data_IF_385541808982
#
_entry.id   IF_385541808982
#
_cell.length_a   1.000
_cell.length_b   1.000
_cell.length_c   1.000
_cell.angle_alpha   90.00
_cell.angle_beta   90.00
_cell.angle_gamma   90.00
#
_symmetry.space_group_name_H-M   'P 1'
#
loop_
_entity.id
_entity.type
_entity.pdbx_description
1 polymer ?
#
# COMPACT_ATOMS: atom_id res chain seq x y z
N UNK A 1 -20.69 13.50 -49.53
CA UNK A 1 -21.05 11.96 -48.83
C UNK A 1 -19.79 11.37 -48.33
N UNK A 2 -19.50 12.12 -47.61
CA UNK A 2 -19.40 12.11 -46.17
C UNK A 2 -18.13 11.02 -45.91
N UNK A 3 -16.74 11.36 -45.64
CA UNK A 3 -16.14 11.39 -44.77
C UNK A 3 -15.77 9.44 -43.59
N UNK A 4 -14.46 9.66 -42.52
CA UNK A 4 -13.12 9.70 -43.36
C UNK A 4 -12.56 9.00 -42.78
N UNK A 5 -10.83 8.67 -43.13
CA UNK A 5 -9.58 7.62 -42.39
C UNK A 5 -10.28 7.44 -40.78
N UNK A 6 -10.26 6.16 -40.75
CA UNK A 6 -10.24 5.77 -39.43
C UNK A 6 -9.49 5.96 -38.59
N UNK A 7 -9.34 7.20 -38.18
CA UNK A 7 -8.37 7.18 -36.80
C UNK A 7 -8.32 5.79 -36.07
N UNK A 8 -7.06 5.49 -35.97
CA UNK A 8 -6.69 4.56 -35.20
C UNK A 8 -6.52 5.50 -34.01
N UNK A 9 -7.11 6.03 -32.82
CA UNK A 9 -6.86 5.95 -31.70
C UNK A 9 -6.98 4.96 -31.15
N UNK A 10 -5.59 4.35 -30.79
CA UNK A 10 -5.39 3.23 -29.86
C UNK A 10 -6.55 3.69 -28.55
N UNK A 11 -6.74 2.63 -27.89
CA UNK A 11 -7.10 2.79 -26.73
C UNK A 11 -5.84 3.26 -25.39
N UNK A 12 -5.58 4.49 -25.40
CA UNK A 12 -4.94 4.54 -24.00
C UNK A 12 -6.22 4.20 -23.00
N UNK A 13 -6.36 3.58 -22.84
CA UNK A 13 -7.06 2.49 -21.28
C UNK A 13 -5.93 2.73 -20.49
N UNK A 14 -4.94 3.53 -20.06
CA UNK A 14 -4.22 3.31 -18.91
C UNK A 14 -5.56 3.08 -17.71
N UNK A 15 -5.64 1.88 -17.36
CA UNK A 15 -6.31 1.39 -16.56
C UNK A 15 -5.80 2.64 -15.11
N UNK A 16 -6.50 3.88 -14.80
CA UNK A 16 -6.05 5.28 -13.65
C UNK A 16 -6.51 4.40 -12.18
N UNK A 17 -5.16 3.99 -11.58
CA UNK A 17 -4.99 3.60 -9.97
C UNK A 17 -5.41 4.85 -8.64
N UNK A 18 -6.02 4.28 -7.63
CA UNK A 18 -6.53 4.94 -6.73
C UNK A 18 -4.96 5.57 -6.05
N UNK A 19 -3.79 5.09 -6.26
CA UNK A 19 -2.70 5.49 -5.95
C UNK A 19 -2.18 6.59 -6.67
N UNK A 20 -2.37 6.29 -8.09
CA UNK A 20 -2.03 8.12 -9.10
C UNK A 20 -3.08 8.69 -9.19
N UNK A 21 -4.63 8.35 -8.45
CA UNK A 21 -5.43 9.03 -8.38
C UNK A 21 -4.81 10.49 -7.58
N UNK A 22 -4.60 9.49 -6.22
CA UNK A 22 -4.58 10.70 -4.93
C UNK A 22 -2.98 11.69 -5.51
N UNK A 23 -1.73 10.82 -6.26
CA UNK A 23 -0.61 11.78 -6.48
C UNK A 23 -0.70 12.71 -6.95
N UNK A 24 -2.26 12.37 -8.56
CA UNK A 24 -2.00 13.47 -8.88
C UNK A 24 -3.56 14.80 -8.42
N UNK A 25 -4.13 14.31 -7.70
CA UNK A 25 -5.10 15.24 -6.71
C UNK A 25 -3.82 15.97 -5.65
N UNK A 26 -3.12 15.27 -5.17
CA UNK A 26 -2.34 16.02 -4.24
C UNK A 26 -1.08 16.82 -4.83
N UNK A 27 -0.68 17.01 -6.12
CA UNK A 27 0.12 17.33 -7.03
C UNK A 27 -0.67 18.83 -7.40
N UNK A 28 -2.02 18.44 -7.59
CA UNK A 28 -2.78 19.59 -8.69
C UNK A 28 -3.15 21.00 -7.32
N UNK A 29 -3.36 20.60 -6.51
CA UNK A 29 -3.64 21.32 -5.25
C UNK A 29 -2.65 22.39 -4.57
N UNK A 30 -3.06 23.62 -4.47
CA UNK A 30 -2.14 24.54 -3.35
C UNK A 30 -1.57 23.84 -1.96
N UNK A 31 -0.55 24.39 -1.68
CA UNK A 31 -0.07 23.90 -0.53
C UNK A 31 -1.43 23.48 1.07
N UNK A 32 -1.82 24.47 0.87
CA UNK A 32 -3.13 24.88 1.97
C UNK A 32 -4.21 23.96 1.84
N UNK A 33 -4.66 23.48 0.77
CA UNK A 33 -6.01 22.39 0.63
C UNK A 33 -5.38 20.75 0.15
N UNK A 34 -4.34 20.50 0.43
CA UNK A 34 -2.99 19.20 -0.09
C UNK A 34 -3.91 18.07 1.10
N UNK A 35 -4.51 17.61 0.44
CA UNK A 35 -4.83 15.98 1.44
C UNK A 35 -3.68 15.42 1.68
N UNK A 36 -3.80 14.72 2.72
CA UNK A 36 -2.76 13.15 2.80
C UNK A 36 -1.97 12.83 1.57
N UNK A 37 -0.70 13.00 1.96
CA UNK A 37 -0.23 12.60 0.39
C UNK A 37 -0.17 11.51 -0.02
N UNK A 38 -0.43 10.39 0.62
CA UNK A 38 -0.43 9.31 0.17
C UNK A 38 -1.86 8.60 0.74
N UNK A 39 -2.72 7.02 0.29
CA UNK A 39 -3.59 6.44 0.48
C UNK A 39 -2.93 5.58 1.16
N UNK A 40 -3.75 5.74 2.64
CA UNK A 40 -3.45 4.82 3.86
C UNK A 40 -4.49 3.85 4.62
N UNK A 41 -3.60 2.90 4.67
CA UNK A 41 -4.90 1.90 5.68
C UNK A 41 -4.21 1.16 6.90
N UNK A 42 -5.32 1.18 7.79
CA UNK A 42 -4.90 0.43 9.18
C UNK A 42 -5.01 -1.32 9.03
N UNK A 43 -4.05 -1.68 9.94
CA UNK A 43 -3.87 -3.08 9.99
C UNK A 43 -3.63 -3.68 11.67
N UNK A 44 -3.39 -4.48 11.78
CA UNK A 44 -2.68 -5.15 13.06
C UNK A 44 -1.47 -4.56 13.86
N UNK A 45 -0.74 -4.91 12.61
CA UNK A 45 0.59 -4.03 12.24
C UNK A 45 1.03 -2.62 12.82
N UNK A 46 0.16 -1.62 12.34
CA UNK A 46 -0.64 -0.68 12.30
C UNK A 46 -0.28 0.21 11.25
N UNK A 47 -0.44 1.74 10.86
CA UNK A 47 -0.89 2.40 9.40
C UNK A 47 0.22 1.89 8.51
N UNK A 48 -0.35 1.83 7.50
CA UNK A 48 0.40 1.38 6.29
C UNK A 48 0.14 2.32 5.16
N UNK A 49 1.01 3.36 4.24
CA UNK A 49 0.83 4.19 3.18
C UNK A 49 0.67 3.24 1.58
N UNK A 50 0.48 3.30 1.15
CA UNK A 50 0.83 3.12 -0.17
C UNK A 50 1.57 4.04 -0.64
N UNK A 51 2.74 4.03 -0.92
CA UNK A 51 3.67 5.26 -2.02
C UNK A 51 3.07 5.52 -3.59
N UNK A 52 3.03 4.18 -4.15
CA UNK A 52 2.70 3.99 -5.69
C UNK A 52 2.80 2.70 -5.97
N UNK A 53 2.56 2.51 -7.35
CA UNK A 53 3.05 1.23 -7.57
C UNK A 53 3.90 1.16 -8.44
N UNK A 54 4.59 0.48 -8.92
CA UNK A 54 6.29 0.05 -9.44
C UNK A 54 5.61 -1.11 -10.34
N UNK A 55 6.66 -1.49 -11.12
CA UNK A 55 7.36 -2.83 -12.27
C UNK A 55 8.19 -3.19 -11.94
N UNK A 56 8.51 -4.31 -11.65
CA UNK A 56 9.84 -4.73 -11.05
C UNK A 56 9.96 -6.58 -12.13
N UNK A 57 10.53 -6.12 -12.95
CA UNK A 57 11.09 -7.73 -13.94
C UNK A 57 9.89 -7.80 -14.88
N UNK A 58 8.58 -6.97 -14.59
CA UNK A 58 7.37 -7.37 -15.48
C UNK A 58 6.25 -7.70 -14.75
N UNK A 59 6.49 -7.71 -13.84
CA UNK A 59 5.30 -8.04 -12.32
C UNK A 59 5.23 -6.35 -11.59
N UNK A 60 3.83 -6.21 -11.58
CA UNK A 60 3.54 -5.57 -10.94
C UNK A 60 3.41 -5.36 -9.46
N UNK A 61 3.74 -4.22 -9.06
CA UNK A 61 3.66 -4.09 -7.31
C UNK A 61 3.66 -2.49 -6.65
N UNK A 62 3.22 -2.91 -5.04
CA UNK A 62 2.92 -1.76 -4.44
C UNK A 62 4.28 -1.87 -3.72
N UNK A 63 4.48 -0.47 -3.93
CA UNK A 63 5.64 0.16 -2.99
C UNK A 63 4.82 0.81 -1.37
N UNK A 64 4.87 0.20 -0.31
CA UNK A 64 4.31 0.58 0.81
C UNK A 64 5.52 0.74 2.06
N UNK A 65 4.74 1.80 3.10
CA UNK A 65 5.48 2.09 4.18
C UNK A 65 4.70 2.48 5.21
N UNK A 66 5.26 1.94 6.73
CA UNK A 66 4.27 1.95 7.90
C UNK A 66 4.83 4.17 7.57
N UNK A 67 3.42 4.41 8.19
CA UNK A 67 3.02 5.71 9.15
C UNK A 67 3.16 5.57 10.53
N UNK A 68 2.84 4.65 11.10
CA UNK A 68 2.68 4.48 12.27
C UNK A 68 2.56 2.54 12.60
N UNK A 69 3.80 2.07 13.07
CA UNK A 69 3.43 1.13 13.48
C UNK A 69 3.78 0.48 14.87
N UNK A 70 3.30 -0.68 15.10
CA UNK A 70 3.81 -1.20 16.92
C UNK A 70 5.22 -1.00 17.15
N UNK A 71 5.98 -1.15 16.21
CA UNK A 71 7.65 -0.74 16.37
C UNK A 71 8.03 0.13 15.57
N UNK A 72 8.65 1.12 16.21
CA UNK A 72 8.81 2.19 15.59
C UNK A 72 10.40 1.60 14.33
N UNK A 73 11.08 1.06 14.54
CA UNK A 73 12.04 0.46 13.66
C UNK A 73 11.17 -0.19 12.24
N UNK A 74 9.98 -0.57 12.13
CA UNK A 74 9.48 -0.72 10.91
C UNK A 74 9.31 0.69 10.16
N UNK A 75 8.87 1.90 10.75
CA UNK A 75 8.72 2.93 9.70
C UNK A 75 9.93 3.44 9.06
N UNK A 76 11.00 3.32 9.21
CA UNK A 76 11.80 3.16 7.91
C UNK A 76 12.35 2.34 6.97
N UNK A 77 11.19 1.33 6.85
CA UNK A 77 11.33 0.52 5.71
C UNK A 77 10.46 0.75 4.81
N UNK A 78 10.89 1.01 3.64
CA UNK A 78 9.92 0.53 2.40
C UNK A 78 9.91 -1.20 1.99
N UNK A 79 8.54 -1.60 1.73
CA UNK A 79 8.51 -3.17 1.67
C UNK A 79 7.48 -2.63 -0.05
N UNK A 80 7.61 -4.22 -0.19
CA UNK A 80 6.75 -4.55 -1.89
C UNK A 80 5.90 -5.32 -1.30
N UNK A 81 4.76 -5.29 -2.01
CA UNK A 81 3.95 -6.32 -2.14
C UNK A 81 3.33 -6.80 -3.76
N UNK A 82 2.82 -7.67 -4.42
CA UNK A 82 2.89 -8.06 -5.29
C UNK A 82 1.25 -6.87 -5.77
N UNK A 83 0.94 -7.04 -6.70
CA UNK A 83 -0.22 -5.80 -7.32
C UNK A 83 -1.37 -7.48 -7.31
N UNK A 84 -2.59 -7.18 -6.41
CA UNK A 84 -3.98 -8.26 -6.78
C UNK A 84 -4.90 -7.46 -6.73
N UNK A 85 -5.78 -8.18 -7.70
CA UNK A 85 -7.06 -7.25 -7.85
C UNK A 85 -8.06 -7.35 -7.81
N UNK A 86 -8.10 -8.48 -6.67
CA UNK A 86 -8.65 -9.52 -5.50
C UNK A 86 -9.10 -8.71 -4.06
N UNK A 87 -7.46 -8.01 -3.52
CA UNK A 87 -7.24 -7.96 -2.50
C UNK A 87 -7.15 -6.75 -2.01
N UNK A 88 -8.30 -5.88 -1.00
CA UNK A 88 -8.66 -4.93 -0.82
C UNK A 88 -7.74 -4.37 0.02
N UNK A 89 -6.68 -5.25 1.15
CA UNK A 89 -6.13 -5.51 2.15
C UNK A 89 -4.54 -5.51 2.35
N UNK A 90 -3.87 -5.03 2.31
CA UNK A 90 -2.53 -5.02 2.15
C UNK A 90 -1.97 -6.45 3.64
N UNK A 91 -2.51 -6.27 4.04
CA UNK A 91 -2.41 -7.86 4.80
C UNK A 91 -2.41 -9.26 4.02
N UNK A 92 -3.53 -9.29 3.12
CA UNK A 92 -3.94 -10.49 2.38
C UNK A 92 -2.95 -10.25 0.86
N UNK A 93 -2.28 -8.57 0.76
CA UNK A 93 -1.39 -8.80 -0.37
C UNK A 93 -0.24 -9.84 -0.31
N UNK A 94 0.37 -10.12 -1.28
CA UNK A 94 1.25 -11.37 -1.28
C UNK A 94 2.53 -10.57 -1.25
N UNK A 95 3.40 -11.08 -0.34
CA UNK A 95 4.65 -9.99 -0.05
C UNK A 95 5.61 -10.22 -1.68
N UNK A 96 6.14 -9.26 -2.42
CA UNK A 96 7.47 -9.31 -3.29
C UNK A 96 8.22 -9.90 -3.16
N UNK A 97 8.62 -10.81 -4.22
CA UNK A 97 9.99 -11.51 -3.92
C UNK A 97 10.56 -12.07 -2.39
N UNK A 98 9.41 -12.16 -1.40
CA UNK A 98 10.00 -13.13 -0.55
C UNK A 98 8.70 -13.85 0.45
N UNK A 99 9.09 -14.59 1.29
CA UNK A 99 8.43 -15.81 2.03
C UNK A 99 7.26 -15.01 2.92
N UNK A 100 7.48 -13.77 3.37
CA UNK A 100 6.62 -13.10 4.00
C UNK A 100 6.71 -11.76 4.16
N UNK A 101 6.50 -10.89 4.70
CA UNK A 101 6.26 -9.45 5.13
C UNK A 101 7.38 -9.20 6.49
N UNK A 102 8.63 -8.38 6.46
CA UNK A 102 9.61 -8.43 7.68
C UNK A 102 9.03 -8.28 8.95
N UNK A 103 7.27 -7.67 9.00
CA UNK A 103 7.20 -7.35 10.56
C UNK A 103 6.24 -8.49 11.13
N UNK A 104 5.68 -8.93 10.69
CA UNK A 104 5.36 -10.33 11.05
C UNK A 104 5.39 -11.08 11.90
N UNK A 105 6.76 -11.61 11.98
CA UNK A 105 6.92 -12.22 12.94
C UNK A 105 7.45 -11.52 14.19
N UNK A 106 7.84 -10.45 14.32
CA UNK A 106 8.13 -9.55 15.55
C UNK A 106 6.32 -9.05 15.93
N UNK A 107 5.63 -8.70 15.14
CA UNK A 107 4.39 -8.86 15.35
C UNK A 107 3.53 -9.54 16.27
N UNK A 108 3.89 -10.81 15.67
CA UNK A 108 3.22 -11.66 16.25
C UNK A 108 3.31 -11.92 18.14
N UNK A 109 5.24 -11.97 18.06
CA UNK A 109 5.42 -11.72 19.61
C UNK A 109 5.06 -10.31 20.45
N UNK A 110 5.04 -9.86 19.70
CA UNK A 110 4.22 -8.63 20.36
C UNK A 110 2.82 -8.45 20.93
N UNK A 111 1.96 -9.74 20.11
CA UNK A 111 0.85 -9.82 19.89
C UNK A 111 0.48 -10.78 21.56
N UNK A 112 1.46 -11.78 21.07
CA UNK A 112 1.94 -12.88 22.29
C UNK A 112 1.84 -12.35 23.83
N UNK A 113 3.41 -11.50 23.35
CA UNK A 113 3.46 -10.69 25.06
C UNK A 113 2.51 -9.90 25.68
N UNK A 114 1.48 -9.43 24.71
CA UNK A 114 0.88 -8.29 25.39
C UNK A 114 -0.84 -9.13 25.62
N UNK A 115 -0.80 -10.53 24.94
CA UNK A 115 -1.59 -11.26 25.83
C UNK A 115 -1.32 -12.13 27.14
N UNK A 116 -0.22 -12.46 27.06
CA UNK A 116 0.59 -12.57 28.45
C UNK A 116 0.17 -12.07 29.51
N UNK A 117 0.54 -10.56 29.36
CA UNK A 117 0.60 -9.26 30.13
C UNK A 117 -0.66 -9.20 30.64
N UNK A 118 -1.74 -9.06 29.77
CA UNK A 118 -3.13 -9.19 30.35
C UNK A 118 -3.51 -10.31 31.15
N UNK A 119 -3.46 -11.81 31.06
CA UNK A 119 -3.69 -13.16 31.49
C UNK A 119 -3.04 -12.95 32.71
N UNK A 120 -2.14 -11.92 33.10
CA UNK A 120 -1.38 -12.33 34.22
C UNK A 120 -1.58 -10.88 35.63
N UNK A 121 -2.17 -9.92 34.95
CA UNK A 121 -2.91 -8.89 35.87
C UNK A 121 -4.73 -9.20 36.02
N UNK A 122 -5.07 -10.40 35.32
CA UNK A 122 -6.42 -10.48 35.32
C UNK A 122 -6.51 -11.90 37.00
N UNK A 123 -5.07 -12.11 37.29
CA UNK A 123 -4.97 -13.00 38.37
C UNK A 123 -3.81 -12.61 39.42
#
# INVERSE_FOLDING_TARGET
MSSPESAMLSPTNATIDEADIASKVHRSLPSIDRPSRYISMTSSAGKISILGRTEINGEKAFALKFTEGRDMKWMDRVFLAKYDEEQNTVDLLPPFNTDGFFFRDELEQIEEALETAQLGNLT
#
